data_IF_361820826234
#
_entry.id   IF_361820826234
#
_cell.length_a   1.000
_cell.length_b   1.000
_cell.length_c   1.000
_cell.angle_alpha   90.00
_cell.angle_beta   90.00
_cell.angle_gamma   90.00
#
_symmetry.space_group_name_H-M   'P 1'
#
loop_
_entity.id
_entity.type
_entity.pdbx_description
1 polymer ?
#
# COMPACT_ATOMS: atom_id res chain seq x y z
N UNK A 1 -3.09 5.06 52.95
CA UNK A 1 -3.15 4.73 51.03
C UNK A 1 -2.29 3.05 51.52
N UNK A 2 -2.80 1.82 50.77
CA UNK A 2 -2.98 0.46 51.10
C UNK A 2 -1.41 0.35 50.04
N UNK A 3 -0.70 -0.68 50.50
CA UNK A 3 0.46 -0.70 49.92
C UNK A 3 0.56 -1.03 48.49
N UNK A 4 -0.83 -1.75 48.08
CA UNK A 4 -0.70 -2.49 46.84
C UNK A 4 -1.18 -1.24 45.90
N UNK A 5 -1.83 0.15 46.22
CA UNK A 5 -1.95 1.20 45.38
C UNK A 5 -0.97 1.79 45.34
N UNK A 6 -0.07 2.21 46.09
CA UNK A 6 0.94 2.66 45.83
C UNK A 6 2.43 1.96 44.83
N UNK A 7 2.21 0.71 44.90
CA UNK A 7 3.07 -0.10 43.22
C UNK A 7 2.28 -0.13 42.30
N UNK A 8 0.99 -0.15 42.11
CA UNK A 8 0.20 0.12 41.25
C UNK A 8 0.75 1.81 40.45
N UNK A 9 0.60 2.61 40.98
CA UNK A 9 1.11 3.83 40.95
C UNK A 9 2.73 4.00 40.32
N UNK A 10 3.47 3.64 41.18
CA UNK A 10 4.62 3.32 41.09
C UNK A 10 5.19 2.74 39.65
N UNK A 11 4.23 1.43 39.22
CA UNK A 11 4.44 0.68 38.20
C UNK A 11 4.07 1.52 36.85
N UNK A 12 2.46 2.44 37.13
CA UNK A 12 2.39 3.05 36.02
C UNK A 12 3.04 4.69 35.23
N UNK A 13 3.57 5.17 36.48
CA UNK A 13 4.50 6.13 36.25
C UNK A 13 5.83 6.03 35.65
N UNK A 14 6.59 4.66 35.73
CA UNK A 14 7.48 3.75 35.37
C UNK A 14 7.48 3.53 33.92
N UNK A 15 6.17 2.95 33.68
CA UNK A 15 5.71 2.59 32.50
C UNK A 15 5.75 4.00 31.07
N UNK A 16 5.12 5.35 32.12
CA UNK A 16 5.40 6.59 32.03
C UNK A 16 6.48 7.37 31.13
N UNK A 17 7.36 6.94 32.19
CA UNK A 17 8.79 7.37 32.36
C UNK A 17 9.64 6.54 30.95
N UNK A 18 9.31 5.53 30.73
CA UNK A 18 9.88 5.17 30.08
C UNK A 18 9.19 5.22 28.47
N UNK A 19 7.99 5.70 28.43
CA UNK A 19 7.22 6.21 27.18
C UNK A 19 7.57 7.42 26.93
N UNK A 20 8.67 8.26 28.03
CA UNK A 20 8.25 9.55 27.57
C UNK A 20 10.18 9.87 27.07
N UNK A 21 10.98 8.96 27.18
CA UNK A 21 11.97 8.84 27.04
C UNK A 21 12.38 8.60 25.43
N UNK A 22 11.51 8.92 24.49
CA UNK A 22 11.72 9.22 23.32
C UNK A 22 12.37 10.37 22.31
N UNK A 23 13.63 9.70 22.02
CA UNK A 23 14.60 10.30 21.31
C UNK A 23 13.75 10.46 19.92
N UNK A 24 13.96 11.96 19.43
CA UNK A 24 13.62 12.19 18.23
C UNK A 24 13.57 11.53 17.09
N UNK A 25 13.16 10.15 17.10
CA UNK A 25 12.73 9.31 15.88
C UNK A 25 11.75 10.13 14.86
N UNK A 26 12.32 11.17 13.93
CA UNK A 26 12.04 11.60 13.08
C UNK A 26 12.24 10.52 12.17
N UNK A 27 11.17 9.60 11.88
CA UNK A 27 10.55 8.95 10.54
C UNK A 27 10.62 9.91 9.46
N UNK A 28 11.65 9.13 8.66
CA UNK A 28 11.58 10.02 7.35
C UNK A 28 10.54 9.20 6.68
N UNK A 29 9.66 9.53 6.38
CA UNK A 29 8.95 8.72 5.29
C UNK A 29 9.06 8.88 3.92
N UNK A 30 9.20 7.58 3.47
CA UNK A 30 9.24 7.30 2.52
C UNK A 30 8.35 6.90 1.32
N UNK A 31 7.90 7.79 0.77
CA UNK A 31 6.72 8.34 -0.36
C UNK A 31 7.32 7.54 -1.81
N UNK A 32 6.50 6.82 -2.16
CA UNK A 32 6.26 6.33 -3.52
C UNK A 32 5.30 6.44 -4.62
N UNK A 33 5.11 6.40 -5.41
CA UNK A 33 3.94 6.53 -6.69
C UNK A 33 4.10 5.32 -7.67
N UNK A 34 3.37 4.99 -7.78
CA UNK A 34 3.36 3.26 -8.82
C UNK A 34 2.26 3.28 -9.81
N UNK A 35 2.75 2.86 -11.32
CA UNK A 35 1.44 2.45 -11.69
C UNK A 35 1.28 0.75 -11.88
N UNK A 36 -0.07 0.40 -11.34
CA UNK A 36 -0.01 -0.93 -11.62
C UNK A 36 -0.96 -1.97 -12.74
N UNK A 37 -0.42 -3.12 -13.25
CA UNK A 37 -1.33 -3.44 -14.79
C UNK A 37 -1.26 -5.03 -14.56
N UNK A 38 -2.19 -5.52 -15.43
CA UNK A 38 -1.83 -6.89 -15.04
C UNK A 38 -3.46 -7.24 -15.29
N UNK A 39 -3.53 -8.96 -15.18
CA UNK A 39 -5.30 -9.30 -15.53
C UNK A 39 -5.71 -9.27 -14.04
N UNK A 40 -7.11 -9.15 -14.12
CA UNK A 40 -8.24 -8.70 -13.50
C UNK A 40 -9.13 -10.08 -13.48
N UNK A 41 -9.77 -11.09 -12.74
CA UNK A 41 -10.20 -11.99 -12.42
C UNK A 41 -11.64 -11.73 -11.60
N UNK A 42 -13.01 -11.03 -11.97
CA UNK A 42 -14.36 -10.77 -11.61
C UNK A 42 -15.06 -11.92 -11.60
N UNK A 43 -16.02 -11.57 -10.21
CA UNK A 43 -17.16 -12.45 -10.05
C UNK A 43 -16.53 -14.25 -9.29
N UNK A 44 -15.64 -14.63 -9.07
CA UNK A 44 -14.78 -15.53 -8.21
C UNK A 44 -15.18 -16.31 -7.56
N UNK A 45 -16.22 -15.88 -6.99
CA UNK A 45 -17.20 -16.24 -5.48
C UNK A 45 -18.72 -16.31 -6.03
N UNK A 46 -19.23 -15.56 -7.34
CA UNK A 46 -20.38 -15.56 -7.93
C UNK A 46 -20.61 -15.58 -9.39
N UNK A 47 -21.13 -16.35 -10.10
CA UNK A 47 -21.45 -16.88 -11.11
C UNK A 47 -19.99 -17.04 -12.08
N UNK A 48 -19.79 -17.11 -13.56
CA UNK A 48 -19.17 -17.26 -13.95
C UNK A 48 -18.01 -15.68 -14.04
N UNK A 49 -16.59 -16.43 -14.17
CA UNK A 49 -15.32 -15.93 -13.83
C UNK A 49 -15.18 -14.97 -15.00
N UNK A 50 -15.42 -13.59 -15.60
CA UNK A 50 -15.16 -12.96 -16.12
C UNK A 50 -13.53 -12.25 -16.09
N UNK A 51 -12.94 -12.32 -16.91
CA UNK A 51 -11.49 -11.75 -17.21
C UNK A 51 -11.44 -10.40 -17.61
N UNK A 52 -10.82 -9.70 -17.19
CA UNK A 52 -10.68 -7.86 -17.54
C UNK A 52 -9.02 -7.54 -17.09
N UNK A 53 -8.53 -6.32 -17.95
CA UNK A 53 -7.23 -6.27 -17.80
C UNK A 53 -7.69 -5.29 -16.67
N UNK A 54 -6.51 -5.04 -15.62
CA UNK A 54 -6.05 -3.57 -14.83
C UNK A 54 -5.59 -2.88 -15.24
N UNK A 55 -5.51 -1.47 -14.66
CA UNK A 55 -4.68 -0.52 -14.77
C UNK A 55 -5.20 0.71 -13.60
N UNK A 56 -3.93 0.86 -12.80
CA UNK A 56 -4.13 1.24 -11.76
C UNK A 56 -2.73 2.16 -11.55
N UNK A 57 -3.06 3.47 -10.38
CA UNK A 57 -1.77 4.15 -9.67
C UNK A 57 -2.11 3.61 -8.39
N UNK A 58 -0.84 3.52 -7.63
CA UNK A 58 -0.84 3.37 -6.07
C UNK A 58 0.23 4.25 -5.34
N UNK A 59 -0.30 4.92 -4.76
CA UNK A 59 0.22 5.90 -3.90
C UNK A 59 0.49 5.18 -2.33
N UNK A 60 1.78 5.52 -2.05
CA UNK A 60 2.06 5.58 -0.18
C UNK A 60 3.08 6.40 0.29
N UNK A 61 3.04 5.59 1.75
CA UNK A 61 4.40 6.58 2.54
C UNK A 61 4.15 5.64 3.56
N UNK A 62 5.87 5.24 3.32
CA UNK A 62 6.05 4.02 4.87
C UNK A 62 7.00 4.82 5.77
N UNK A 63 6.66 4.26 6.80
CA UNK A 63 7.93 5.28 8.05
C UNK A 63 8.12 4.15 8.69
N UNK A 64 8.56 4.36 9.96
CA UNK A 64 9.66 3.69 10.99
C UNK A 64 10.79 2.80 10.07
N UNK A 65 11.71 3.70 9.03
CA UNK A 65 12.59 3.12 8.47
C UNK A 65 13.81 4.21 8.40
N UNK A 66 14.72 3.84 8.74
CA UNK A 66 16.52 4.77 8.71
C UNK A 66 17.07 3.56 7.47
N UNK A 67 17.00 2.72 7.28
CA UNK A 67 17.88 1.84 5.86
C UNK A 67 16.81 0.81 5.60
N UNK A 68 17.40 0.38 4.19
CA UNK A 68 17.08 -0.28 3.17
C UNK A 68 16.29 -2.05 4.11
N UNK A 69 16.66 -2.45 4.98
CA UNK A 69 16.92 -3.49 5.27
C UNK A 69 15.78 -3.40 6.44
N UNK A 70 15.42 -2.44 6.95
CA UNK A 70 14.22 -2.24 8.00
C UNK A 70 12.70 -2.00 7.55
N UNK A 71 11.86 -3.16 8.45
CA UNK A 71 10.58 -2.99 8.65
C UNK A 71 10.12 -1.59 8.39
N UNK A 72 9.09 -1.17 7.92
CA UNK A 72 8.39 -0.28 7.88
C UNK A 72 6.98 -0.34 7.64
N UNK A 73 5.76 0.72 8.30
CA UNK A 73 4.68 0.31 8.34
C UNK A 73 3.88 2.11 7.68
N UNK A 74 2.79 2.11 6.95
CA UNK A 74 2.20 3.14 6.49
C UNK A 74 1.02 3.04 5.86
N UNK A 75 0.47 4.38 5.73
CA UNK A 75 -1.11 4.51 4.82
C UNK A 75 -0.38 4.41 3.49
N UNK A 76 -1.72 3.78 2.27
CA UNK A 76 -1.70 3.49 1.00
C UNK A 76 -3.46 4.13 0.52
N UNK A 77 -3.08 4.95 -0.46
CA UNK A 77 -4.16 4.81 -1.57
C UNK A 77 -4.07 4.14 -2.86
N UNK A 78 -4.70 3.51 -3.39
CA UNK A 78 -4.96 3.07 -4.61
C UNK A 78 -6.44 4.00 -5.40
N UNK A 79 -5.94 3.93 -7.17
CA UNK A 79 -7.35 4.22 -8.25
C UNK A 79 -7.12 3.62 -9.11
N UNK A 80 -7.78 2.66 -9.48
CA UNK A 80 -7.52 2.23 -11.16
C UNK A 80 -9.28 1.38 -11.72
N UNK A 81 -8.99 0.76 -12.92
CA UNK A 81 -10.29 0.34 -13.75
C UNK A 81 -9.71 -1.22 -14.33
N UNK A 82 -10.98 -1.83 -14.23
CA UNK A 82 -10.89 -3.34 -13.99
C UNK A 82 -11.78 -3.30 -15.64
N UNK A 83 -11.24 -3.37 -16.76
CA UNK A 83 -12.18 -3.55 -18.04
C UNK A 83 -12.75 -2.24 -18.77
N UNK A 84 -11.68 -0.95 -17.99
CA UNK A 84 -12.43 -0.04 -18.44
C UNK A 84 -13.80 0.16 -18.41
N UNK A 85 -14.48 -0.43 -17.71
CA UNK A 85 -16.25 -0.27 -16.89
C UNK A 85 -16.31 0.44 -15.49
N UNK A 86 -15.26 0.27 -15.01
CA UNK A 86 -15.31 0.56 -13.47
C UNK A 86 -13.98 1.57 -13.11
N UNK A 87 -14.97 2.66 -12.10
CA UNK A 87 -13.74 3.22 -11.34
C UNK A 87 -13.55 2.48 -10.24
N UNK A 88 -12.04 1.98 -9.58
CA UNK A 88 -12.33 1.61 -7.96
C UNK A 88 -11.06 2.53 -7.64
N UNK A 89 -11.52 2.37 -6.31
CA UNK A 89 -10.65 3.41 -5.52
C UNK A 89 -10.55 2.57 -3.75
N UNK A 90 -9.28 2.62 -3.89
CA UNK A 90 -9.05 1.82 -2.56
C UNK A 90 -8.32 2.60 -1.66
N UNK A 91 -8.26 2.18 -0.28
CA UNK A 91 -6.65 2.66 0.38
C UNK A 91 -7.03 1.87 1.96
N UNK A 92 -5.70 2.32 2.79
CA UNK A 92 -5.86 1.76 3.69
C UNK A 92 -4.11 1.63 4.36
N UNK A 93 -3.92 0.43 5.63
CA UNK A 93 -2.68 0.27 5.92
C UNK A 93 -1.52 -0.89 5.20
N UNK A 94 -0.30 -0.45 5.08
CA UNK A 94 0.84 -1.91 4.31
C UNK A 94 2.10 -1.93 5.63
N UNK A 95 1.99 -3.05 5.75
CA UNK A 95 3.35 -3.75 6.19
C UNK A 95 4.46 -3.75 5.17
N UNK A 96 5.74 -2.98 5.27
CA UNK A 96 6.63 -4.00 4.50
C UNK A 96 7.33 -4.47 5.26
N UNK A 97 8.20 -5.87 4.66
CA UNK A 97 8.77 -6.81 5.42
C UNK A 97 10.08 -7.16 4.44
N UNK A 98 11.25 -6.88 4.65
CA UNK A 98 11.95 -6.96 3.99
C UNK A 98 12.68 -8.37 3.88
N UNK A 99 13.52 -8.42 2.62
CA UNK A 99 13.64 -10.07 2.11
C UNK A 99 14.80 -9.96 1.14
N UNK A 100 15.43 -9.85 2.15
CA UNK A 100 17.36 -9.99 1.01
C UNK A 100 17.39 -8.58 0.41
N UNK A 101 17.38 -8.43 -0.85
CA UNK A 101 17.41 -7.27 -1.44
C UNK A 101 16.29 -6.94 -2.41
N UNK A 102 14.80 -7.96 -1.99
CA UNK A 102 13.73 -7.72 -2.28
C UNK A 102 12.73 -7.10 -1.07
N UNK A 103 11.43 -6.79 -0.55
CA UNK A 103 10.50 -7.03 0.24
C UNK A 103 9.07 -7.41 -0.05
N UNK A 104 8.39 -8.00 0.81
CA UNK A 104 7.20 -8.32 0.92
C UNK A 104 6.04 -6.75 1.18
N UNK A 105 5.24 -6.43 0.59
CA UNK A 105 4.28 -5.85 1.48
C UNK A 105 3.11 -6.40 1.15
N UNK A 106 2.55 -6.30 2.50
CA UNK A 106 1.24 -6.49 2.82
C UNK A 106 0.39 -5.54 3.16
N UNK A 107 -0.70 -5.77 2.52
CA UNK A 107 -1.73 -4.39 2.47
C UNK A 107 -3.17 -4.46 2.95
N UNK A 108 -3.68 -4.31 3.50
CA UNK A 108 -5.09 -4.33 3.79
C UNK A 108 -5.98 -2.73 4.35
N UNK A 109 -7.09 -3.22 3.76
CA UNK A 109 -8.14 -1.33 3.41
C UNK A 109 -9.51 -1.46 3.01
N UNK A 110 -9.97 -0.58 3.12
CA UNK A 110 -11.59 -0.45 2.52
C UNK A 110 -11.18 -0.30 0.89
N UNK A 111 -12.42 -0.45 -0.01
CA UNK A 111 -12.30 0.22 -1.32
C UNK A 111 -13.88 0.53 -1.51
N UNK A 112 -13.76 1.33 -2.56
CA UNK A 112 -15.04 1.79 -3.47
C UNK A 112 -14.78 1.55 -4.86
N UNK A 113 -15.95 0.66 -5.41
CA UNK A 113 -16.45 0.38 -6.90
C UNK A 113 -17.49 1.30 -7.31
N UNK A 114 -17.22 2.10 -8.99
CA UNK A 114 -18.32 2.62 -8.89
C UNK A 114 -18.31 1.61 -10.39
N UNK A 115 -19.71 1.21 -10.87
CA UNK A 115 -19.76 0.21 -12.12
C UNK A 115 -21.04 0.43 -12.32
N UNK A 116 -21.44 0.83 -13.90
CA UNK A 116 -22.78 1.49 -14.15
C UNK A 116 -23.22 2.29 -13.35
N UNK A 117 -22.85 3.60 -12.79
CA UNK A 117 -23.37 4.79 -11.83
C UNK A 117 -23.99 4.09 -10.72
N UNK A 118 -23.57 2.90 -10.02
CA UNK A 118 -23.66 2.36 -8.73
C UNK A 118 -22.04 2.52 -7.92
N UNK A 119 -22.58 2.93 -6.50
CA UNK A 119 -21.28 2.39 -6.40
C UNK A 119 -21.33 1.57 -4.91
N UNK A 120 -20.22 0.62 -4.80
CA UNK A 120 -20.44 -1.03 -4.18
C UNK A 120 -18.95 -0.52 -3.41
N UNK A 121 -19.41 -0.31 -2.02
CA UNK A 121 -17.98 -0.60 -0.63
C UNK A 121 -17.89 -1.89 -1.08
N UNK A 122 -16.40 -2.15 -0.38
CA UNK A 122 -15.94 -3.35 -0.12
C UNK A 122 -14.76 -3.39 0.69
N UNK A 123 -13.78 -4.75 1.14
CA UNK A 123 -12.72 -4.32 1.59
C UNK A 123 -11.60 -4.97 0.66
N UNK A 124 -10.06 -4.64 0.92
CA UNK A 124 -9.33 -4.89 -0.01
C UNK A 124 -8.00 -5.96 0.56
N UNK A 125 -7.89 -6.68 0.05
CA UNK A 125 -6.03 -6.86 0.88
C UNK A 125 -5.03 -7.26 -0.74
N UNK A 126 -3.88 -7.23 -0.24
CA UNK A 126 -2.79 -7.38 -1.10
C UNK A 126 -1.73 -7.76 -0.44
N UNK A 127 -0.59 -8.35 -1.78
CA UNK A 127 1.06 -8.59 -1.66
C UNK A 127 1.31 -8.00 -2.29
N UNK A 128 2.33 -7.59 -2.22
CA UNK A 128 3.28 -7.34 -3.28
C UNK A 128 4.57 -7.65 -2.94
N UNK A 129 5.47 -8.25 -4.04
CA UNK A 129 6.56 -8.75 -4.07
C UNK A 129 7.47 -7.74 -4.99
N UNK A 130 8.40 -7.54 -4.32
CA UNK A 130 9.60 -6.94 -5.79
C UNK A 130 10.54 -5.99 -4.96
N UNK A 131 11.30 -5.23 -5.83
CA UNK A 131 12.41 -4.09 -5.05
C UNK A 131 11.67 -2.86 -4.43
N UNK A 132 12.22 -2.74 -3.28
CA UNK A 132 11.13 -1.14 -2.51
C UNK A 132 12.48 -0.40 -2.59
N UNK A 133 12.94 0.25 -2.23
CA UNK A 133 14.40 1.67 -1.98
C UNK A 133 14.13 2.22 -0.99
N UNK A 134 15.00 2.12 -0.30
CA UNK A 134 15.58 3.44 0.88
C UNK A 134 16.08 4.57 0.31
N UNK A 135 15.58 5.76 0.30
CA UNK A 135 16.41 7.17 -0.45
C UNK A 135 17.16 7.35 0.90
N UNK A 136 18.16 7.39 0.95
CA UNK A 136 19.35 8.65 1.68
C UNK A 136 19.38 9.87 1.58
N UNK A 137 18.69 10.79 0.47
CA UNK A 137 18.73 11.56 0.14
C UNK A 137 17.81 12.59 -0.42
N UNK A 138 16.85 11.71 -0.37
CA UNK A 138 15.13 12.32 -0.68
C UNK A 138 14.30 11.58 0.19
N UNK A 139 13.01 12.11 0.08
CA UNK A 139 11.43 11.68 0.86
C UNK A 139 11.03 10.61 -0.29
N UNK A 140 11.64 10.18 -1.46
CA UNK A 140 11.05 9.53 -2.59
C UNK A 140 11.76 8.58 -2.93
N UNK A 141 10.96 6.91 -2.29
CA UNK A 141 11.61 5.51 -2.91
C UNK A 141 11.14 5.07 -3.92
N UNK A 142 11.61 4.66 -4.53
CA UNK A 142 11.65 3.78 -5.73
C UNK A 142 10.94 2.37 -5.78
N UNK A 143 10.28 1.85 -6.57
CA UNK A 143 9.14 0.60 -6.15
C UNK A 143 9.16 -0.09 -7.66
N UNK A 144 9.47 -1.35 -7.75
CA UNK A 144 9.35 -2.64 -8.58
C UNK A 144 8.90 -3.65 -8.80
N UNK A 145 7.89 -4.23 -8.72
CA UNK A 145 7.99 -5.79 -8.72
C UNK A 145 6.78 -6.33 -9.14
N UNK A 146 6.05 -7.63 -8.36
CA UNK A 146 4.84 -7.85 -8.33
C UNK A 146 3.86 -7.46 -7.50
N UNK A 147 2.72 -7.67 -7.93
CA UNK A 147 1.64 -8.09 -6.67
C UNK A 147 0.07 -8.91 -7.16
N UNK A 148 -0.48 -8.95 -6.48
CA UNK A 148 -1.49 -9.57 -6.19
C UNK A 148 -2.71 -8.72 -5.26
N UNK A 149 -3.96 -8.68 -5.53
CA UNK A 149 -4.55 -7.59 -4.64
C UNK A 149 -5.83 -8.47 -5.18
N UNK A 150 -6.77 -8.86 -3.77
CA UNK A 150 -8.23 -9.41 -4.06
C UNK A 150 -9.29 -8.46 -3.37
N UNK A 151 -10.50 -8.24 -3.51
CA UNK A 151 -11.29 -7.30 -3.36
C UNK A 151 -12.35 -8.05 -3.02
N UNK A 152 -12.94 -7.75 -2.74
CA UNK A 152 -14.33 -8.13 -1.76
C UNK A 152 -15.38 -6.98 -1.92
N UNK A 153 -16.49 -7.50 -2.34
CA UNK A 153 -17.84 -6.50 -2.41
C UNK A 153 -18.57 -6.47 -0.65
N UNK A 154 -19.26 -5.44 -0.55
CA UNK A 154 -20.18 -5.47 0.25
C UNK A 154 -21.11 -5.44 -0.20
N UNK A 155 -21.69 -5.42 -1.04
CA UNK A 155 -23.11 -4.93 -1.62
C UNK A 155 -23.63 -6.20 -1.59
N UNK A 156 -24.87 -6.42 -2.50
CA UNK A 156 -26.00 -7.81 -2.67
C UNK A 156 -25.38 -8.65 -3.00
N UNK A 157 -24.63 -8.68 -3.82
CA UNK A 157 -24.59 -9.55 -4.33
C UNK A 157 -22.86 -10.38 -4.06
N UNK A 158 -22.22 -9.84 -2.92
CA UNK A 158 -21.03 -9.99 -2.38
C UNK A 158 -19.96 -10.57 -3.59
N UNK A 159 -19.35 -10.00 -3.79
CA UNK A 159 -18.54 -10.50 -4.72
C UNK A 159 -17.10 -10.45 -4.34
N UNK A 160 -16.37 -11.72 -5.01
CA UNK A 160 -14.92 -11.91 -4.87
C UNK A 160 -14.20 -11.56 -6.01
N UNK A 161 -13.51 -10.64 -6.27
CA UNK A 161 -11.94 -10.31 -7.65
C UNK A 161 -10.79 -9.93 -6.94
N UNK A 162 -10.09 -10.97 -7.40
CA UNK A 162 -8.87 -10.76 -7.68
C UNK A 162 -7.68 -10.25 -8.94
N UNK A 163 -6.97 -9.25 -8.67
CA UNK A 163 -6.12 -8.69 -9.21
C UNK A 163 -4.75 -9.33 -9.47
N UNK A 164 -3.96 -9.43 -10.36
CA UNK A 164 -2.62 -9.86 -9.91
C UNK A 164 -1.87 -8.71 -11.36
N UNK A 165 -0.53 -8.42 -11.42
CA UNK A 165 0.63 -7.92 -11.86
C UNK A 165 1.69 -7.22 -11.85
N UNK A 166 2.01 -6.29 -12.86
CA UNK A 166 3.32 -5.89 -11.93
C UNK A 166 3.06 -4.25 -11.80
N UNK A 167 3.62 -3.57 -10.94
CA UNK A 167 3.79 -2.53 -10.11
C UNK A 167 5.05 -1.87 -10.66
N UNK A 168 5.23 -0.75 -10.95
CA UNK A 168 6.50 -0.33 -11.78
C UNK A 168 5.92 1.28 -11.41
N UNK A 169 7.20 1.85 -10.69
CA UNK A 169 7.37 3.22 -10.40
C UNK A 169 7.10 3.84 -11.04
N UNK A 170 6.40 5.58 -10.40
CA UNK A 170 6.09 6.25 -11.57
C UNK A 170 6.50 7.12 -11.98
N UNK A 171 7.81 7.24 -11.75
CA UNK A 171 9.46 7.63 -12.28
C UNK A 171 9.73 7.10 -13.33
N UNK A 172 10.03 6.02 -13.87
CA UNK A 172 10.18 5.47 -14.80
C UNK A 172 9.01 5.69 -16.11
N UNK A 173 7.86 5.87 -15.97
CA UNK A 173 7.12 6.29 -16.57
C UNK A 173 7.28 7.91 -17.73
N UNK A 174 8.31 8.73 -16.08
CA UNK A 174 8.72 10.02 -16.65
C UNK A 174 9.96 9.95 -17.49
N UNK A 175 10.90 9.06 -17.00
CA UNK A 175 11.99 8.92 -18.52
C UNK A 175 12.03 9.19 -19.62
N UNK A 176 10.91 8.78 -20.36
CA UNK A 176 10.80 8.96 -21.65
C UNK A 176 11.14 10.80 -22.40
N UNK A 177 9.91 11.27 -21.45
CA UNK A 177 9.44 12.63 -21.38
C UNK A 177 11.21 13.58 -20.55
N UNK A 178 12.26 13.07 -19.60
CA UNK A 178 12.83 13.79 -18.81
C UNK A 178 13.85 13.21 -20.15
N UNK A 179 13.85 12.40 -21.04
CA UNK A 179 15.21 12.57 -22.11
C UNK A 179 14.51 13.07 -23.24
N UNK A 180 13.25 13.26 -23.54
CA UNK A 180 13.50 14.25 -24.72
C UNK A 180 13.41 15.46 -24.39
N UNK A 181 12.84 15.97 -22.88
CA UNK A 181 13.62 17.34 -22.31
C UNK A 181 14.95 17.74 -22.60
N UNK A 182 16.01 16.78 -22.32
CA UNK A 182 17.16 16.98 -21.91
C UNK A 182 17.20 16.71 -23.13
N UNK A 183 17.05 16.03 -24.45
CA UNK A 183 17.51 16.21 -25.84
C UNK A 183 17.70 17.68 -26.49
N UNK A 184 16.83 18.10 -26.25
CA UNK A 184 16.48 19.74 -26.60
C UNK A 184 17.33 20.54 -26.61
N UNK A 185 17.26 20.35 -25.05
CA UNK A 185 18.35 21.66 -23.86
C UNK A 185 19.89 21.43 -24.76
#
# INVERSE_FOLDING_TARGET
MSVRRARRLAAALAALAVLGTGRTALAEPQLSAALTTGPAFRNLRVGPVKPAFHLGARFDAIFLRSAQRDMGVGPYVDVGTSGFDSLETGGGLEWLVPAGSTSFILSGGAEARVAGGTVQPGATWGLFWGSRSYNYHSIYGFGAGLFAQGRYGLGDFRTFDLVTGVQVDAVVLALPFLLLVNAVR
#
